data_IF_668043866582
#
_entry.id   IF_668043866582
#
_cell.length_a   1.000
_cell.length_b   1.000
_cell.length_c   1.000
_cell.angle_alpha   90.00
_cell.angle_beta   90.00
_cell.angle_gamma   90.00
#
_symmetry.space_group_name_H-M   'P 1'
#
loop_
_entity.id
_entity.type
_entity.pdbx_description
1 polymer ?
#
# COMPACT_ATOMS: atom_id res chain seq x y z
N UNK A 1 4.34 -16.75 -10.60
CA UNK A 1 5.56 -16.78 -8.95
C UNK A 1 4.73 -17.30 -8.40
N UNK A 2 4.74 -18.12 -7.41
CA UNK A 2 3.48 -18.60 -6.73
C UNK A 2 4.03 -17.59 -5.17
N UNK A 3 3.01 -17.05 -4.62
CA UNK A 3 3.00 -16.31 -3.36
C UNK A 3 2.60 -17.68 -2.41
N UNK A 4 4.06 -17.89 -1.79
CA UNK A 4 3.85 -18.70 -0.30
C UNK A 4 2.83 -18.63 0.63
N UNK A 5 2.18 -20.14 0.88
CA UNK A 5 0.88 -20.07 1.47
C UNK A 5 1.61 -19.69 3.30
N UNK A 6 2.75 -19.57 3.69
CA UNK A 6 3.13 -19.82 4.75
C UNK A 6 3.24 -18.34 4.82
N UNK A 7 3.58 -17.29 4.23
CA UNK A 7 3.90 -15.94 4.58
C UNK A 7 3.06 -15.05 4.19
N UNK A 8 2.53 -13.74 5.03
CA UNK A 8 1.66 -13.01 4.72
C UNK A 8 2.08 -12.11 3.10
N UNK A 9 1.38 -11.97 2.14
CA UNK A 9 0.82 -11.03 1.29
C UNK A 9 0.84 -9.41 2.13
N UNK A 10 1.56 -9.17 1.97
CA UNK A 10 1.86 -7.33 1.89
C UNK A 10 0.92 -6.35 0.59
N UNK A 11 0.60 -5.54 1.31
CA UNK A 11 -0.25 -4.96 0.29
C UNK A 11 -0.40 -3.21 0.76
N UNK A 12 -0.20 -2.28 -0.09
CA UNK A 12 0.13 -1.02 0.09
C UNK A 12 -1.26 -0.71 -0.60
N UNK A 13 -2.55 -0.23 0.06
CA UNK A 13 -3.75 -0.27 -0.46
C UNK A 13 -3.69 1.60 -1.10
N UNK A 14 -3.34 2.03 -2.03
CA UNK A 14 -3.50 3.75 -2.30
C UNK A 14 -4.73 3.75 -1.57
N UNK A 15 -4.23 5.60 -0.81
CA UNK A 15 -5.81 6.08 -0.44
C UNK A 15 -6.78 6.63 -1.63
N UNK A 16 -5.90 6.32 -2.71
CA UNK A 16 -7.17 6.88 -3.93
C UNK A 16 -8.05 6.08 -4.15
N UNK A 17 -7.99 5.08 -3.97
CA UNK A 17 -8.47 3.68 -4.18
C UNK A 17 -9.87 3.54 -2.92
N UNK A 18 -9.35 3.82 -2.18
CA UNK A 18 -10.42 3.62 -0.72
C UNK A 18 -11.27 5.08 -0.85
N UNK A 19 -10.71 5.97 -0.98
CA UNK A 19 -11.62 7.32 -1.01
C UNK A 19 -10.81 8.03 -2.39
N UNK A 20 -11.16 8.28 -3.59
CA UNK A 20 -10.83 8.68 -5.00
C UNK A 20 -11.30 10.53 -4.85
N UNK A 21 -12.75 10.67 -4.37
CA UNK A 21 -13.47 11.79 -3.83
C UNK A 21 -14.08 11.08 -3.02
N UNK A 22 -14.77 10.65 -2.49
CA UNK A 22 -15.90 9.81 -1.56
C UNK A 22 -15.39 8.64 -1.60
N UNK A 23 -16.41 7.52 -0.36
CA UNK A 23 -15.70 6.19 -0.18
C UNK A 23 -15.73 5.66 -1.05
N UNK A 24 -14.88 4.57 -1.78
CA UNK A 24 -15.41 3.95 -3.30
C UNK A 24 -15.89 2.77 -2.37
N UNK A 25 -16.91 2.28 -1.89
CA UNK A 25 -18.08 1.19 -1.03
C UNK A 25 -17.88 0.20 -2.50
N UNK A 26 -18.04 0.68 -3.74
CA UNK A 26 -18.63 -0.33 -4.66
C UNK A 26 -16.85 -1.45 -4.76
N UNK A 27 -15.83 -0.46 -5.30
CA UNK A 27 -14.70 -1.02 -4.72
C UNK A 27 -14.27 -1.94 -3.91
N UNK A 28 -14.48 -1.17 -2.81
CA UNK A 28 -14.26 -2.07 -1.41
C UNK A 28 -14.60 -3.39 -1.17
N UNK A 29 -16.00 -3.75 -2.03
CA UNK A 29 -16.94 -4.95 -1.70
C UNK A 29 -16.06 -5.94 -2.65
N UNK A 30 -15.45 -5.64 -3.77
CA UNK A 30 -15.10 -6.46 -4.69
C UNK A 30 -14.14 -6.63 -4.16
N UNK A 31 -12.93 -5.60 -3.58
CA UNK A 31 -11.37 -6.05 -3.05
C UNK A 31 -11.94 -6.88 -2.18
N UNK A 32 -12.69 -6.90 -1.32
CA UNK A 32 -12.82 -7.68 0.31
C UNK A 32 -13.40 -8.81 -0.52
N UNK A 33 -14.08 -9.40 -1.09
CA UNK A 33 -14.52 -10.63 -2.04
C UNK A 33 -13.35 -11.60 -2.91
N UNK A 34 -12.50 -10.66 -3.29
CA UNK A 34 -11.46 -11.13 -3.50
C UNK A 34 -10.19 -11.73 -2.79
N UNK A 35 -10.36 -10.53 -1.48
CA UNK A 35 -9.13 -11.02 -0.75
C UNK A 35 -9.83 -12.31 0.26
N UNK A 36 -10.99 -12.13 0.56
CA UNK A 36 -11.80 -13.22 0.99
C UNK A 36 -11.82 -14.81 0.52
N UNK A 37 -12.05 -14.86 -0.74
CA UNK A 37 -11.68 -15.79 -1.96
C UNK A 37 -10.18 -16.55 -1.81
N UNK A 38 -9.28 -15.43 -1.30
CA UNK A 38 -7.67 -15.61 -1.33
C UNK A 38 -7.70 -16.46 -0.21
N UNK A 39 -7.92 -15.72 1.22
CA UNK A 39 -8.26 -16.40 2.29
C UNK A 39 -8.65 -17.80 2.52
N UNK A 40 -9.25 -18.44 1.49
CA UNK A 40 -10.40 -19.56 1.69
C UNK A 40 -8.98 -20.29 0.50
N UNK A 41 -8.64 -19.84 0.14
CA UNK A 41 -7.09 -20.55 -0.76
C UNK A 41 -6.13 -21.28 0.27
N UNK A 42 -6.29 -20.30 1.62
CA UNK A 42 -4.80 -20.46 2.71
C UNK A 42 -4.58 -19.20 2.23
N UNK A 43 -4.15 -18.47 1.90
CA UNK A 43 -3.28 -16.71 1.86
C UNK A 43 -3.60 -16.31 2.99
N UNK A 44 -3.10 -15.63 3.29
CA UNK A 44 -2.96 -14.31 4.71
C UNK A 44 -2.17 -12.72 4.16
N UNK A 45 -2.69 -11.65 4.74
CA UNK A 45 -2.61 -10.28 4.05
C UNK A 45 -2.50 -9.85 5.25
N UNK A 46 -1.49 -8.63 4.53
CA UNK A 46 -1.13 -7.38 5.22
C UNK A 46 -1.55 -6.41 4.89
N UNK A 47 -2.99 -5.57 4.89
CA UNK A 47 -3.11 -4.15 4.28
C UNK A 47 -2.92 -2.76 4.96
N UNK A 48 -1.85 -2.29 4.05
CA UNK A 48 -1.38 -1.15 4.86
C UNK A 48 -2.72 -0.13 3.60
N UNK A 49 -3.34 0.79 4.78
CA UNK A 49 -4.27 1.56 3.84
C UNK A 49 -3.66 2.90 3.96
N UNK A 50 -3.93 3.80 3.02
CA UNK A 50 -3.17 4.88 2.50
C UNK A 50 -4.48 6.30 2.97
N UNK A 51 -4.04 7.93 2.82
CA UNK A 51 -4.84 8.78 3.23
C UNK A 51 -6.06 8.95 2.33
N UNK A 52 -5.74 8.88 1.26
CA UNK A 52 -6.60 9.30 0.14
C UNK A 52 -6.89 11.02 -0.01
N UNK A 53 -8.26 10.80 -0.61
CA UNK A 53 -8.55 12.56 -0.96
C UNK A 53 -9.25 12.81 0.47
N UNK A 54 -9.11 12.07 1.60
CA UNK A 54 -9.73 11.82 3.28
C UNK A 54 -8.19 13.28 3.80
N UNK A 55 -7.34 12.78 3.80
CA UNK A 55 -6.18 13.36 3.62
C UNK A 55 -6.07 15.14 3.26
N UNK A 56 -6.32 14.71 2.05
CA UNK A 56 -6.37 16.14 1.15
C UNK A 56 -6.85 17.04 1.39
N UNK A 57 -8.44 16.53 1.51
CA UNK A 57 -9.41 17.50 2.03
C UNK A 57 -8.76 18.40 3.01
N UNK A 58 -8.83 17.79 4.12
CA UNK A 58 -8.13 18.06 5.81
C UNK A 58 -7.46 19.01 5.72
N UNK A 59 -6.12 18.64 4.75
CA UNK A 59 -5.09 19.32 4.73
C UNK A 59 -5.47 20.80 3.82
N UNK A 60 -5.82 20.78 3.10
CA UNK A 60 -6.74 22.47 2.10
C UNK A 60 -7.43 22.51 2.87
N UNK A 61 -8.86 21.93 3.74
CA UNK A 61 -9.30 22.94 4.61
C UNK A 61 -8.41 23.49 5.75
N UNK A 62 -7.58 22.49 6.79
CA UNK A 62 -6.81 23.13 7.88
C UNK A 62 -5.57 24.54 7.22
N UNK A 63 -5.30 24.56 6.03
CA UNK A 63 -4.30 25.19 5.25
C UNK A 63 -4.66 26.84 4.73
N UNK A 64 -6.47 26.84 4.44
CA UNK A 64 -6.94 28.11 4.57
C UNK A 64 -7.24 28.75 5.53
N UNK A 65 -7.31 28.42 6.79
CA UNK A 65 -7.36 28.61 7.70
C UNK A 65 -6.16 29.16 8.65
N UNK A 66 -5.29 28.71 8.49
CA UNK A 66 -4.23 28.35 9.09
C UNK A 66 -2.63 28.09 7.94
N UNK A 67 -1.29 29.28 8.58
CA UNK A 67 -0.07 28.24 7.46
C UNK A 67 0.15 27.18 8.47
N UNK A 68 0.18 26.10 7.61
CA UNK A 68 0.49 24.37 8.06
C UNK A 68 1.90 24.43 7.73
N UNK A 69 2.75 23.51 8.98
CA UNK A 69 4.01 23.31 8.98
C UNK A 69 4.00 21.81 8.35
N UNK A 70 5.19 21.15 8.16
CA UNK A 70 5.28 19.77 7.08
C UNK A 70 4.54 18.72 8.40
N UNK A 71 5.01 19.05 9.76
CA UNK A 71 4.57 18.05 10.99
C UNK A 71 3.16 18.43 10.97
N UNK A 72 2.49 19.14 10.63
CA UNK A 72 0.82 19.65 10.71
C UNK A 72 0.50 18.59 9.25
N UNK A 73 0.71 18.70 8.45
CA UNK A 73 0.24 18.46 7.03
C UNK A 73 0.61 16.51 7.68
N UNK A 74 1.52 15.79 7.82
CA UNK A 74 1.91 14.62 8.11
C UNK A 74 0.85 13.94 9.14
N UNK A 75 0.41 14.66 10.34
CA UNK A 75 -0.12 14.18 11.43
C UNK A 75 -1.55 13.95 10.80
N UNK A 76 -2.13 15.01 9.97
CA UNK A 76 -3.35 15.03 9.39
C UNK A 76 -3.48 13.59 8.20
N UNK A 77 -2.36 13.56 7.40
CA UNK A 77 -2.41 12.19 6.58
C UNK A 77 -2.15 11.10 7.51
N UNK A 78 -1.39 10.75 8.52
CA UNK A 78 -1.49 9.76 9.25
C UNK A 78 -2.63 9.65 9.83
N UNK A 79 -3.34 10.70 10.06
CA UNK A 79 -5.19 10.25 10.63
C UNK A 79 -5.92 9.77 9.79
N UNK A 80 -6.24 10.46 8.35
CA UNK A 80 -6.95 10.01 7.56
C UNK A 80 -6.22 8.31 7.07
N UNK A 81 -4.96 8.23 6.96
CA UNK A 81 -4.73 6.78 6.70
C UNK A 81 -5.79 5.82 8.20
N UNK A 82 -5.43 6.27 8.99
CA UNK A 82 -5.86 5.62 10.55
C UNK A 82 -7.14 5.18 10.51
N UNK A 83 -8.24 6.50 9.77
CA UNK A 83 -9.38 6.27 9.56
C UNK A 83 -10.05 5.75 8.34
N UNK A 84 -9.30 5.38 7.23
CA UNK A 84 -9.52 4.47 6.33
C UNK A 84 -8.97 3.13 6.37
N UNK A 85 -7.97 2.46 7.23
CA UNK A 85 -7.67 1.38 7.91
C UNK A 85 -8.75 0.73 8.91
N UNK A 86 -9.15 1.90 9.87
CA UNK A 86 -10.49 0.85 10.72
C UNK A 86 -11.35 0.87 9.60
N UNK A 87 -12.06 1.46 8.54
CA UNK A 87 -12.64 1.33 7.42
C UNK A 87 -12.92 0.05 7.26
N UNK A 88 -11.64 -0.46 6.53
CA UNK A 88 -10.89 -1.65 6.08
C UNK A 88 -10.87 -2.70 7.01
N UNK A 89 -10.66 -2.76 8.16
CA UNK A 89 -11.01 -3.23 9.35
C UNK A 89 -12.48 -3.62 9.11
N UNK A 90 -13.39 -2.94 9.36
CA UNK A 90 -14.95 -3.01 9.67
C UNK A 90 -15.49 -3.98 8.05
N UNK A 91 -15.10 -3.52 7.17
CA UNK A 91 -15.35 -4.57 5.92
C UNK A 91 -15.34 -5.86 6.52
N UNK A 92 -14.07 -5.98 6.67
CA UNK A 92 -13.54 -7.62 6.88
C UNK A 92 -14.29 -8.21 7.66
N UNK A 93 -14.20 -7.74 9.00
CA UNK A 93 -15.14 -8.06 9.98
C UNK A 93 -14.26 -9.12 10.56
N UNK A 94 -15.04 -10.77 10.73
CA UNK A 94 -14.12 -11.93 11.95
C UNK A 94 -13.26 -12.58 10.67
N UNK A 95 -12.62 -12.04 9.78
CA UNK A 95 -11.40 -12.31 8.55
C UNK A 95 -10.86 -11.12 9.14
N UNK A 96 -10.75 -9.90 9.61
CA UNK A 96 -9.59 -9.29 10.09
C UNK A 96 -9.06 -9.16 11.73
N UNK A 97 -7.85 -9.44 12.28
CA UNK A 97 -7.61 -8.75 13.12
C UNK A 97 -8.52 -7.61 14.10
N UNK A 98 -9.13 -7.47 15.08
CA UNK A 98 -9.76 -6.64 16.16
C UNK A 98 -8.47 -5.28 16.05
N UNK A 99 -7.66 -5.52 16.00
CA UNK A 99 -7.26 -4.21 16.40
C UNK A 99 -6.16 -3.87 15.18
N UNK A 100 -6.48 -2.46 14.69
CA UNK A 100 -5.49 -1.88 13.43
C UNK A 100 -3.96 -1.60 13.70
N UNK A 101 -3.24 -1.97 13.35
CA UNK A 101 -1.30 -1.88 13.47
C UNK A 101 -1.21 -0.18 13.10
N UNK A 102 -0.73 0.24 14.21
CA UNK A 102 -0.38 1.91 14.10
C UNK A 102 1.19 1.47 14.58
N UNK A 103 1.80 0.60 14.80
CA UNK A 103 3.33 1.28 14.75
C UNK A 103 3.80 -0.61 13.88
N UNK A 104 4.69 -0.22 12.86
CA UNK A 104 5.25 -1.35 12.32
C UNK A 104 6.37 -1.77 13.11
N UNK A 105 6.68 -1.04 13.84
CA UNK A 105 8.18 -1.32 15.08
C UNK A 105 7.78 -1.77 16.44
N UNK A 106 6.12 -2.40 16.06
CA UNK A 106 6.16 -2.82 17.82
C UNK A 106 6.55 -3.98 18.29
N UNK A 107 6.85 -4.16 19.66
CA UNK A 107 7.81 -5.17 19.86
C UNK A 107 6.79 -6.64 20.23
N UNK A 108 5.34 -6.54 19.72
CA UNK A 108 4.46 -7.54 19.73
C UNK A 108 4.77 -8.29 18.41
N UNK A 109 5.01 -9.89 18.69
CA UNK A 109 4.73 -10.92 17.95
C UNK A 109 3.29 -10.89 17.12
N UNK A 110 3.73 -10.26 15.59
CA UNK A 110 2.53 -9.79 14.46
C UNK A 110 2.29 -11.16 13.97
N UNK A 111 2.85 -12.44 14.00
CA UNK A 111 2.41 -13.87 13.24
C UNK A 111 1.09 -13.76 14.63
N UNK A 112 1.14 -13.74 15.47
CA UNK A 112 -0.01 -14.10 16.03
C UNK A 112 -1.56 -13.44 16.28
N UNK A 113 -1.12 -12.10 15.27
CA UNK A 113 -2.06 -11.46 15.00
C UNK A 113 -3.07 -12.71 13.60
N UNK A 114 -2.58 -13.84 13.26
CA UNK A 114 -3.20 -14.88 12.22
C UNK A 114 -3.33 -16.16 13.19
N UNK A 115 -3.55 -15.89 14.64
CA UNK A 115 -3.52 -17.41 15.11
C UNK A 115 -5.26 -17.84 15.19
N UNK A 116 -6.01 -16.85 15.16
CA UNK A 116 -7.54 -17.46 15.70
C UNK A 116 -7.91 -17.20 14.37
N UNK A 117 -7.56 -17.89 13.60
CA UNK A 117 -8.28 -17.59 11.90
C UNK A 117 -8.16 -16.46 11.60
N UNK A 118 -7.82 -15.36 11.78
CA UNK A 118 -8.00 -14.29 10.99
C UNK A 118 -6.89 -14.00 9.78
N UNK A 119 -7.75 -13.92 8.61
CA UNK A 119 -6.88 -13.95 7.04
C UNK A 119 -6.42 -12.53 7.06
N UNK A 120 -6.43 -11.45 8.06
CA UNK A 120 -5.61 -10.09 7.44
C UNK A 120 -5.52 -9.52 8.78
N UNK A 121 -4.51 -8.56 8.53
CA UNK A 121 -3.82 -7.62 9.25
C UNK A 121 -4.21 -6.42 8.77
N UNK A 122 -4.68 -5.47 9.14
CA UNK A 122 -5.25 -4.32 9.04
C UNK A 122 -3.64 -3.21 9.01
N UNK A 123 -3.12 -2.59 8.50
CA UNK A 123 -2.33 -1.29 9.49
C UNK A 123 -2.51 0.25 8.78
N UNK A 124 -2.01 1.04 9.38
CA UNK A 124 -1.68 2.95 9.06
C UNK A 124 -1.15 3.19 9.15
N UNK A 125 -0.65 4.48 8.72
CA UNK A 125 0.51 5.62 8.60
C UNK A 125 0.17 5.30 10.12
N UNK A 126 2.49 5.37 10.04
CA UNK A 126 2.87 5.30 11.54
C UNK A 126 3.08 6.69 12.08
N UNK A 127 3.97 7.71 11.48
CA UNK A 127 3.69 8.57 12.22
C UNK A 127 4.80 9.81 11.34
N UNK A 128 4.70 11.22 11.34
CA UNK A 128 5.56 12.55 10.70
C UNK A 128 6.91 11.16 9.68
N UNK A 129 7.07 12.08 8.58
CA UNK A 129 8.00 11.66 8.29
C UNK A 129 8.08 10.28 7.06
N UNK A 130 7.09 9.78 7.69
CA UNK A 130 6.73 8.26 6.94
C UNK A 130 6.04 8.16 6.02
N UNK A 131 6.22 7.50 4.71
CA UNK A 131 4.47 6.77 3.69
C UNK A 131 4.33 5.53 4.39
N UNK A 132 3.25 5.48 3.82
CA UNK A 132 2.59 3.58 4.05
C UNK A 132 3.19 3.10 3.19
N UNK A 133 3.88 3.18 2.06
CA UNK A 133 4.86 2.46 1.90
C UNK A 133 6.11 1.53 2.41
N UNK A 134 6.34 3.07 3.23
CA UNK A 134 7.64 2.74 4.37
C UNK A 134 7.54 1.67 5.33
N UNK A 135 6.22 1.68 5.75
CA UNK A 135 5.03 0.64 7.00
C UNK A 135 5.28 -0.04 6.31
N UNK A 136 4.95 -0.49 4.87
CA UNK A 136 4.84 -1.94 4.12
C UNK A 136 6.54 -2.45 4.11
N UNK A 137 7.67 -1.69 3.77
CA UNK A 137 8.62 -2.57 3.94
C UNK A 137 8.93 -3.10 5.39
N UNK A 138 8.79 -1.98 6.21
CA UNK A 138 9.10 -2.77 7.63
C UNK A 138 7.93 -3.72 8.38
N UNK A 139 6.46 -4.06 7.53
CA UNK A 139 5.79 -4.92 8.25
C UNK A 139 6.17 -6.28 7.25
N UNK A 140 6.87 -5.78 5.90
CA UNK A 140 7.22 -7.19 5.15
C UNK A 140 8.66 -7.92 5.67
N UNK A 141 9.43 -6.84 6.29
CA UNK A 141 10.54 -7.62 7.09
C UNK A 141 10.28 -8.50 8.16
N UNK A 142 9.55 -7.48 9.28
CA UNK A 142 8.93 -8.27 9.97
C UNK A 142 8.36 -9.73 9.98
N UNK A 143 7.53 -9.56 9.13
CA UNK A 143 6.95 -10.91 8.85
C UNK A 143 7.42 -12.01 7.85
N UNK A 144 8.59 -11.81 7.57
CA UNK A 144 9.67 -12.14 6.59
C UNK A 144 8.51 -12.34 5.13
N UNK A 145 7.85 -11.38 4.63
CA UNK A 145 7.42 -11.35 3.15
C UNK A 145 8.26 -10.91 2.38
N UNK A 146 8.52 -11.82 0.79
CA UNK A 146 9.46 -11.36 0.12
C UNK A 146 8.70 -10.45 -1.06
N UNK A 147 7.28 -10.03 -1.24
CA UNK A 147 6.69 -9.24 -1.77
C UNK A 147 5.57 -8.52 -1.01
N UNK A 148 5.60 -7.03 -1.66
CA UNK A 148 4.82 -6.46 -1.27
C UNK A 148 3.96 -5.72 -3.01
N UNK A 149 2.53 -5.27 -2.98
CA UNK A 149 2.11 -5.66 -3.85
C UNK A 149 1.15 -3.92 -3.85
N UNK A 150 2.02 -2.88 -4.34
CA UNK A 150 1.52 -1.50 -4.04
C UNK A 150 0.63 -1.58 -4.95
N UNK A 151 -0.87 -1.38 -4.65
CA UNK A 151 -2.23 -1.25 -5.36
C UNK A 151 -2.36 0.66 -5.25
N UNK A 152 -2.31 0.75 -6.69
CA UNK A 152 -2.52 3.01 -6.93
C UNK A 152 -3.55 2.87 -8.33
N UNK A 153 -4.10 3.86 -8.38
CA UNK A 153 -4.37 4.57 -9.87
C UNK A 153 -3.73 4.18 -10.90
N UNK A 154 -2.42 3.61 -10.89
CA UNK A 154 -1.88 3.69 -12.21
C UNK A 154 -1.55 2.11 -12.52
N UNK A 155 -1.14 1.86 -14.19
CA UNK A 155 -1.50 0.13 -14.08
C UNK A 155 0.34 -0.01 -14.36
N UNK A 156 1.07 0.80 -14.06
CA UNK A 156 2.49 0.66 -14.54
C UNK A 156 3.21 1.59 -14.09
N UNK A 157 4.47 1.64 -13.26
CA UNK A 157 5.47 2.69 -13.26
C UNK A 157 5.96 3.27 -14.58
N UNK A 158 6.43 4.05 -15.05
CA UNK A 158 7.05 4.46 -16.61
C UNK A 158 8.11 5.89 -16.24
N UNK A 159 9.36 5.68 -17.00
CA UNK A 159 10.55 6.14 -16.79
C UNK A 159 10.30 7.62 -16.88
N UNK A 160 9.03 8.13 -17.08
CA UNK A 160 8.40 9.50 -16.55
C UNK A 160 7.46 9.69 -16.60
N UNK A 161 6.88 11.17 -16.15
CA UNK A 161 5.78 11.38 -15.67
C UNK A 161 4.56 11.09 -16.90
N UNK A 162 3.92 10.12 -17.01
CA UNK A 162 2.93 10.15 -18.77
C UNK A 162 2.05 11.09 -18.88
N UNK A 163 1.69 11.81 -17.65
CA UNK A 163 1.08 13.42 -17.96
C UNK A 163 1.05 14.54 -18.44
N UNK A 164 3.15 14.22 -18.64
CA UNK A 164 3.30 15.56 -19.27
C UNK A 164 4.55 15.51 -19.92
N UNK A 165 4.60 13.92 -20.69
CA UNK A 165 5.51 13.61 -21.65
C UNK A 165 4.72 12.17 -22.58
N UNK A 166 4.28 12.74 -23.31
CA UNK A 166 2.98 11.41 -24.39
C UNK A 166 4.34 10.25 -24.90
N UNK A 167 5.18 10.73 -24.79
CA UNK A 167 6.30 9.77 -25.18
C UNK A 167 6.88 8.60 -24.05
N UNK A 168 6.71 9.25 -22.61
CA UNK A 168 6.71 7.97 -21.58
C UNK A 168 6.22 6.12 -22.04
N UNK A 169 7.55 5.79 -21.66
CA UNK A 169 7.46 4.58 -22.01
C UNK A 169 7.03 3.56 -20.67
N UNK A 170 6.18 2.91 -20.66
CA UNK A 170 5.73 2.01 -19.57
C UNK A 170 6.89 0.61 -19.05
N UNK A 171 7.40 0.92 -17.88
CA UNK A 171 7.90 -0.33 -17.34
C UNK A 171 6.96 -1.92 -16.79
N UNK A 172 7.49 -2.94 -17.44
CA UNK A 172 7.22 -4.20 -16.92
C UNK A 172 7.85 -4.98 -15.86
N UNK A 173 9.19 -4.56 -16.23
CA UNK A 173 9.95 -5.06 -15.06
C UNK A 173 11.97 -3.92 -15.12
N UNK A 174 11.71 -3.84 -13.71
CA UNK A 174 13.28 -2.96 -13.73
C UNK A 174 14.26 -3.21 -12.52
N UNK A 175 15.24 -3.29 -11.89
CA UNK A 175 16.26 -3.48 -11.01
C UNK A 175 15.94 -2.30 -10.34
N UNK A 176 16.23 -2.59 -8.55
CA UNK A 176 16.39 -2.05 -7.88
C UNK A 176 17.07 0.10 -8.38
N UNK A 177 18.03 -0.67 -8.26
CA UNK A 177 19.34 0.45 -9.03
C UNK A 177 18.35 1.47 -9.58
N UNK A 178 18.05 1.11 -11.29
CA UNK A 178 17.49 1.86 -11.67
C UNK A 178 16.01 2.74 -11.82
N UNK A 179 15.17 2.56 -11.02
CA UNK A 179 14.16 2.81 -10.12
C UNK A 179 14.30 3.47 -9.49
N UNK A 180 15.08 3.58 -8.95
CA UNK A 180 15.45 4.46 -8.00
C UNK A 180 16.21 5.87 -8.14
N UNK A 181 17.00 6.02 -9.72
CA UNK A 181 17.16 6.69 -10.62
C UNK A 181 15.76 7.72 -11.05
N UNK A 182 14.98 6.94 -11.55
CA UNK A 182 13.42 7.61 -11.25
C UNK A 182 12.96 8.26 -10.31
N UNK A 183 13.08 7.75 -8.89
CA UNK A 183 11.89 8.05 -8.22
C UNK A 183 12.80 9.13 -7.14
N UNK A 184 13.99 9.71 -7.67
CA UNK A 184 15.10 9.56 -6.66
C UNK A 184 15.20 8.74 -4.87
N UNK A 185 15.52 9.76 -3.92
CA UNK A 185 16.25 9.83 -2.87
C UNK A 185 15.19 10.06 -1.70
N UNK A 186 14.74 11.13 -1.71
CA UNK A 186 13.83 12.18 -0.74
C UNK A 186 12.42 12.38 -1.24
N UNK A 187 12.16 11.58 0.33
CA UNK A 187 9.99 11.93 0.16
C UNK A 187 9.65 13.24 0.62
N UNK A 188 8.89 13.79 0.42
CA UNK A 188 8.08 14.94 0.22
C UNK A 188 6.46 14.86 0.42
N UNK A 189 5.87 15.48 1.29
CA UNK A 189 4.83 15.32 1.32
C UNK A 189 3.91 15.39 0.11
N UNK A 190 3.13 14.18 -0.79
CA UNK A 190 2.38 14.65 -1.74
C UNK A 190 3.06 14.23 -3.15
N UNK A 191 3.92 13.40 -2.50
CA UNK A 191 5.27 13.27 -3.77
C UNK A 191 4.27 12.29 -4.51
N UNK A 192 4.28 12.20 -5.41
CA UNK A 192 3.35 11.58 -6.66
C UNK A 192 4.71 10.45 -7.02
N UNK A 193 5.13 9.90 -6.65
CA UNK A 193 6.24 8.76 -7.14
C UNK A 193 5.06 7.32 -7.33
N UNK A 194 5.73 6.51 -7.85
CA UNK A 194 5.16 5.56 -8.22
C UNK A 194 5.05 4.35 -6.62
N UNK A 195 5.89 4.56 -5.92
CA UNK A 195 7.01 3.85 -4.62
C UNK A 195 7.61 4.68 -4.57
N UNK A 196 7.21 5.11 -2.96
CA UNK A 196 8.51 6.12 -2.28
C UNK A 196 9.54 5.39 -2.23
N UNK A 197 10.27 6.97 -2.37
CA UNK A 197 11.95 6.89 -2.64
C UNK A 197 12.59 6.14 -1.20
N UNK A 198 12.18 6.50 -0.26
CA UNK A 198 12.60 6.17 0.95
C UNK A 198 12.51 4.33 1.46
N UNK A 199 11.02 3.72 0.75
CA UNK A 199 10.39 3.01 1.08
C UNK A 199 11.36 1.74 0.19
N UNK A 200 11.72 2.35 -1.21
CA UNK A 200 12.67 2.34 -2.44
C UNK A 200 13.74 1.49 -1.61
N UNK A 201 14.36 2.58 -1.06
CA UNK A 201 15.86 2.23 -0.65
C UNK A 201 15.76 0.75 0.06
N UNK A 202 14.97 1.21 1.29
CA UNK A 202 15.08 0.19 2.41
C UNK A 202 14.04 -1.17 1.64
N UNK A 203 13.33 -1.66 0.76
CA UNK A 203 12.61 -2.26 -0.08
C UNK A 203 14.30 -3.13 -0.50
N UNK A 204 15.21 -2.56 -1.21
CA UNK A 204 16.57 -2.60 -1.96
C UNK A 204 17.37 -3.23 -1.12
N UNK A 205 17.56 -3.08 0.31
CA UNK A 205 17.73 -3.37 0.97
C UNK A 205 17.87 -4.47 1.72
N UNK A 206 16.58 -4.80 1.64
CA UNK A 206 16.01 -6.29 2.13
C UNK A 206 15.51 -7.43 0.90
N UNK A 207 16.13 -6.82 -0.62
CA UNK A 207 15.80 -7.82 -1.10
C UNK A 207 14.52 -8.18 -1.60
N UNK A 208 13.44 -6.73 -1.42
CA UNK A 208 12.20 -7.25 -1.77
C UNK A 208 11.49 -7.09 -3.49
N UNK A 209 10.93 -8.04 -3.42
CA UNK A 209 10.10 -7.26 -4.73
C UNK A 209 9.05 -6.57 -4.50
N UNK A 210 8.69 -5.71 -5.59
CA UNK A 210 7.54 -4.77 -5.30
C UNK A 210 6.77 -4.92 -6.58
N UNK A 211 5.32 -5.21 -6.98
CA UNK A 211 4.87 -5.27 -7.58
C UNK A 211 3.41 -4.06 -7.63
N UNK A 212 3.60 -2.81 -8.96
CA UNK A 212 2.65 -2.18 -8.86
C UNK A 212 1.98 -2.19 -9.83
N UNK A 213 0.74 -1.85 -9.57
CA UNK A 213 -0.50 -2.46 -10.12
C UNK A 213 -1.89 -1.50 -10.10
N UNK A 214 -2.77 -1.41 -10.85
CA UNK A 214 -3.96 -0.91 -11.01
C UNK A 214 -4.96 -1.76 -9.72
N UNK A 215 -5.16 -1.29 -8.75
CA UNK A 215 -5.71 -1.55 -7.56
C UNK A 215 -7.52 -1.96 -8.47
N UNK A 216 -8.07 -0.76 -9.12
CA UNK A 216 -9.55 -1.34 -9.56
C UNK A 216 -9.67 -2.10 -10.62
N UNK A 217 -8.47 -3.01 -11.46
CA UNK A 217 -8.63 -4.23 -12.31
C UNK A 217 -8.20 -5.00 -11.32
N UNK A 218 -10.16 -5.90 -10.61
CA UNK A 218 -10.02 -6.82 -9.94
C UNK A 218 -9.52 -8.48 -10.66
N UNK A 219 -9.62 -8.13 -11.58
CA UNK A 219 -9.31 -9.74 -12.64
C UNK A 219 -7.79 -9.87 -12.36
N UNK A 220 -6.99 -8.57 -12.74
CA UNK A 220 -5.48 -8.52 -13.19
C UNK A 220 -5.26 -8.89 -11.35
N UNK A 221 -5.84 -7.97 -10.08
CA UNK A 221 -5.14 -8.51 -8.89
C UNK A 221 -5.18 -9.86 -8.56
N UNK A 222 -6.50 -10.67 -8.90
CA UNK A 222 -6.51 -12.13 -8.79
C UNK A 222 -5.51 -13.30 -9.51
N UNK A 223 -5.25 -11.86 -10.32
CA UNK A 223 -3.89 -12.67 -11.57
C UNK A 223 -2.64 -13.47 -10.47
N UNK A 224 -2.47 -11.89 -10.01
CA UNK A 224 -0.97 -11.31 -9.25
C UNK A 224 -1.29 -12.22 -7.87
N UNK A 225 -2.11 -12.80 -7.27
CA UNK A 225 -2.09 -13.47 -6.39
C UNK A 225 -1.97 -14.86 -6.68
N UNK A 226 -2.74 -15.21 -7.81
CA UNK A 226 -2.50 -16.72 -8.21
C UNK A 226 -1.31 -17.07 -8.95
N UNK A 227 -0.34 -16.20 -9.32
CA UNK A 227 0.70 -15.84 -9.83
C UNK A 227 1.07 -16.15 -11.02
N UNK A 228 -0.11 -15.87 -12.17
CA UNK A 228 -0.37 -15.76 -13.28
C UNK A 228 0.18 -14.99 -14.01
N UNK A 229 0.25 -14.59 -15.25
CA UNK A 229 0.82 -13.35 -16.21
C UNK A 229 -0.37 -12.34 -15.62
N UNK A 230 0.48 -10.98 -15.92
CA UNK A 230 -0.30 -9.76 -15.19
C UNK A 230 0.01 -8.61 -15.79
N UNK A 231 -0.61 -7.63 -15.21
CA UNK A 231 -0.43 -6.22 -15.63
C UNK A 231 -0.04 -5.04 -14.99
N UNK A 232 1.27 -5.06 -15.05
CA UNK A 232 2.02 -4.21 -13.55
C UNK A 232 3.28 -4.20 -13.79
N UNK A 233 3.93 -3.27 -12.67
CA UNK A 233 5.75 -2.79 -12.89
C UNK A 233 6.38 -3.73 -11.77
N UNK A 234 7.18 -4.92 -12.25
CA UNK A 234 7.66 -5.77 -11.01
C UNK A 234 9.35 -4.72 -10.57
N UNK A 235 9.22 -4.43 -9.76
CA UNK A 235 10.60 -4.06 -9.22
C UNK A 235 11.31 -5.00 -8.37
N UNK A 236 12.84 -5.37 -8.62
CA UNK A 236 13.57 -6.38 -7.91
C UNK A 236 15.12 -6.00 -7.98
#
# INVERSE_FOLDING_TARGET
MILSAKKPVVISLGGSLIVPEEVDWKFLRKFRELIIKQIKKGKRFVIIAGGGNTARKYQKAAGKAVQLTRDDMDWIGVHATRLNAHLIKTIFRRYAHPRVNKNPRTKANLSKHFSQGEGVMVAAGWRPGWSTDYVATILAERLKAKTIINLSNIKYAYDKDPKKYKDAKKIEEILWKDFREIVGNKWNPGLNAPFDPVASKHAQKLGLKVIIAEGKNIKNLEKIFDGEEFQGTVIM
#
